data_IF_571425584020
#
_entry.id   IF_571425584020
#
_cell.length_a   1.000
_cell.length_b   1.000
_cell.length_c   1.000
_cell.angle_alpha   90.00
_cell.angle_beta   90.00
_cell.angle_gamma   90.00
#
_symmetry.space_group_name_H-M   'P 1'
#
loop_
_entity.id
_entity.type
_entity.pdbx_description
1 polymer ?
#
# COMPACT_ATOMS: atom_id res chain seq x y z
N UNK A 1 -13.80 3.34 -9.16
CA UNK A 1 -14.25 4.27 -8.39
C UNK A 1 -13.12 4.28 -7.32
N UNK A 2 -12.27 5.05 -6.92
CA UNK A 2 -11.45 5.43 -6.09
C UNK A 2 -11.39 7.14 -4.96
N UNK A 3 -10.41 6.66 -3.81
CA UNK A 3 -10.68 7.87 -2.98
C UNK A 3 -11.81 7.81 -2.07
N UNK A 4 -12.34 6.98 -2.35
CA UNK A 4 -13.81 6.87 -1.03
C UNK A 4 -13.52 7.04 0.51
N UNK A 5 -12.34 7.03 1.09
CA UNK A 5 -12.08 7.69 2.03
C UNK A 5 -11.81 8.87 2.35
N UNK A 6 -12.65 9.88 1.85
CA UNK A 6 -12.49 11.66 1.80
C UNK A 6 -12.21 11.79 3.47
N UNK A 7 -12.69 11.69 4.52
CA UNK A 7 -12.49 12.21 5.37
C UNK A 7 -11.03 12.25 6.22
N UNK A 8 -9.89 10.81 5.92
CA UNK A 8 -9.11 10.65 5.88
C UNK A 8 -7.42 11.01 5.32
N UNK A 9 -8.20 11.85 4.11
CA UNK A 9 -7.53 12.29 2.85
C UNK A 9 -7.57 13.60 3.69
N UNK A 10 -8.40 14.45 3.98
CA UNK A 10 -8.32 15.74 4.19
C UNK A 10 -7.28 15.68 5.48
N UNK A 11 -7.72 14.84 6.39
CA UNK A 11 -7.33 15.12 7.66
C UNK A 11 -5.50 14.69 7.68
N UNK A 12 -4.93 13.94 6.27
CA UNK A 12 -3.89 13.79 6.19
C UNK A 12 -3.44 14.73 5.22
N UNK A 13 -4.33 15.64 4.30
CA UNK A 13 -3.52 16.73 3.71
C UNK A 13 -3.37 18.12 4.83
N UNK A 14 -4.08 18.37 5.53
CA UNK A 14 -3.92 19.04 6.92
C UNK A 14 -2.60 18.32 7.97
N UNK A 15 -2.20 17.71 8.10
CA UNK A 15 -1.10 17.50 9.16
C UNK A 15 -1.68 16.46 10.21
N UNK A 16 -2.64 16.45 10.30
CA UNK A 16 -4.02 15.76 11.27
C UNK A 16 -4.04 14.66 11.78
N UNK A 17 -3.49 13.63 10.46
CA UNK A 17 -3.31 12.00 10.02
C UNK A 17 -2.18 11.57 10.66
N UNK A 18 -1.56 10.59 11.25
CA UNK A 18 -0.43 10.18 11.66
C UNK A 18 -0.18 8.90 10.22
N UNK A 19 -1.19 8.80 10.21
CA UNK A 19 -1.45 7.10 9.19
C UNK A 19 -2.64 6.66 9.01
N UNK A 20 -3.15 6.22 8.21
CA UNK A 20 -4.74 5.15 7.70
C UNK A 20 -4.02 3.53 8.36
N UNK A 21 -5.32 3.53 8.88
CA UNK A 21 -5.03 1.63 9.68
C UNK A 21 -5.73 0.81 7.93
N UNK A 22 -4.86 -0.47 8.36
CA UNK A 22 -5.21 -0.99 6.98
C UNK A 22 -6.95 -1.86 7.22
N UNK A 23 -7.81 -1.73 6.49
CA UNK A 23 -9.08 -2.19 6.51
C UNK A 23 -9.41 -3.35 5.41
N UNK A 24 -9.13 -4.59 5.28
CA UNK A 24 -9.65 -5.83 4.79
C UNK A 24 -11.25 -5.80 4.96
N UNK A 25 -11.52 -6.07 3.25
CA UNK A 25 -12.87 -6.45 2.94
C UNK A 25 -12.84 -7.84 2.18
N UNK A 26 -14.06 -8.50 2.84
CA UNK A 26 -14.73 -9.95 1.60
C UNK A 26 -14.69 -9.17 0.14
N UNK A 27 -13.67 -9.38 -0.42
CA UNK A 27 -13.62 -9.08 -1.89
C UNK A 27 -13.38 -10.48 -2.73
N UNK A 28 -14.12 -10.07 -4.00
CA UNK A 28 -13.84 -11.84 -5.17
C UNK A 28 -13.19 -10.84 -6.36
N UNK A 29 -12.67 -11.77 -7.16
CA UNK A 29 -11.47 -11.43 -8.53
C UNK A 29 -10.67 -10.43 -8.50
N UNK A 30 -10.27 -10.22 -7.21
CA UNK A 30 -9.25 -8.93 -6.88
C UNK A 30 -7.68 -9.17 -7.67
N UNK A 31 -7.45 -8.92 -8.70
CA UNK A 31 -5.83 -8.97 -9.45
C UNK A 31 -4.97 -8.92 -8.77
N UNK A 32 -3.97 -10.00 -8.85
CA UNK A 32 -2.55 -9.74 -8.48
C UNK A 32 -2.78 -10.66 -6.79
N UNK A 33 -3.98 -10.32 -6.22
CA UNK A 33 -4.22 -10.78 -4.60
C UNK A 33 -3.57 -12.00 -4.10
N UNK A 34 -3.02 -12.95 -5.09
CA UNK A 34 -2.21 -13.88 -4.75
C UNK A 34 -0.93 -13.94 -4.01
N UNK A 35 -0.53 -12.17 -4.15
CA UNK A 35 0.17 -11.71 -3.39
C UNK A 35 0.89 -11.59 -2.04
N UNK A 36 -0.98 -11.99 -1.47
CA UNK A 36 -0.73 -12.02 -0.16
C UNK A 36 -0.61 -13.54 0.57
N UNK A 37 -0.28 -14.68 -0.45
CA UNK A 37 0.06 -15.80 0.26
C UNK A 37 1.52 -15.72 0.74
N UNK A 38 2.70 -14.65 -0.28
CA UNK A 38 3.49 -14.24 0.38
C UNK A 38 3.96 -13.76 1.73
N UNK A 39 3.12 -13.22 1.86
CA UNK A 39 3.29 -12.06 3.21
C UNK A 39 3.87 -12.61 4.31
N UNK A 40 3.30 -13.67 4.52
CA UNK A 40 4.17 -15.16 5.83
C UNK A 40 5.72 -14.64 5.25
N UNK A 41 5.80 -15.61 4.32
CA UNK A 41 7.33 -15.75 3.64
C UNK A 41 8.42 -14.08 4.00
N UNK A 42 7.55 -13.14 3.06
CA UNK A 42 8.09 -11.93 2.79
C UNK A 42 8.24 -11.24 4.85
N UNK A 43 7.68 -11.28 5.86
CA UNK A 43 7.75 -11.06 7.36
C UNK A 43 8.53 -11.98 7.92
N UNK A 44 8.60 -13.41 7.85
CA UNK A 44 9.62 -13.77 8.03
C UNK A 44 11.00 -13.52 7.73
N UNK A 45 11.02 -13.61 6.52
CA UNK A 45 12.29 -13.06 5.63
C UNK A 45 13.27 -11.58 6.11
N UNK A 46 11.84 -11.02 6.94
CA UNK A 46 12.50 -9.76 8.15
C UNK A 46 11.96 -8.47 7.37
N UNK A 47 11.08 -8.11 6.10
CA UNK A 47 10.95 -7.19 5.37
C UNK A 47 10.60 -5.98 6.36
N UNK A 48 10.00 -6.45 7.10
CA UNK A 48 9.72 -4.90 8.04
C UNK A 48 10.25 -5.10 9.49
N UNK A 49 10.96 -5.73 9.77
CA UNK A 49 12.01 -6.15 10.63
C UNK A 49 12.60 -4.90 11.24
N UNK A 50 13.24 -4.08 10.29
CA UNK A 50 13.88 -3.44 10.77
C UNK A 50 13.49 -1.63 10.21
N UNK A 51 12.17 -1.87 9.43
CA UNK A 51 12.34 -0.96 8.74
C UNK A 51 11.92 0.96 9.83
N UNK A 52 11.36 0.62 10.55
CA UNK A 52 11.43 2.19 11.43
C UNK A 52 12.52 2.29 12.30
N UNK A 53 13.48 1.42 12.32
CA UNK A 53 14.88 1.37 12.80
C UNK A 53 15.42 3.11 11.89
N UNK A 54 15.60 2.59 10.08
CA UNK A 54 15.97 2.74 8.98
C UNK A 54 15.26 3.65 8.63
N UNK A 55 13.91 4.10 8.84
CA UNK A 55 13.31 4.73 7.68
C UNK A 55 12.06 5.41 8.52
N UNK A 56 12.08 7.04 8.41
CA UNK A 56 10.89 7.36 8.59
C UNK A 56 10.14 8.56 7.51
N UNK A 57 9.04 8.23 7.48
CA UNK A 57 7.50 8.69 6.83
C UNK A 57 7.40 10.05 7.42
N UNK A 58 7.30 11.38 7.11
CA UNK A 58 6.61 12.12 7.41
C UNK A 58 5.21 11.48 7.64
N UNK A 59 4.10 12.33 8.59
CA UNK A 59 2.74 12.24 8.80
C UNK A 59 2.04 11.79 7.66
N UNK A 60 1.11 11.36 6.81
CA UNK A 60 0.27 11.20 5.91
C UNK A 60 -0.91 9.95 5.71
N UNK A 61 -1.35 9.86 4.76
CA UNK A 61 -1.62 9.11 4.41
C UNK A 61 -1.58 7.43 4.29
N UNK A 62 -0.57 6.98 4.15
CA UNK A 62 0.29 6.11 4.06
C UNK A 62 1.47 5.93 5.17
N UNK A 63 0.93 4.59 5.09
CA UNK A 63 2.17 3.99 6.88
C UNK A 63 3.20 3.49 5.78
N UNK A 64 4.90 4.03 6.57
CA UNK A 64 5.86 2.93 5.67
C UNK A 64 5.46 1.86 5.87
N UNK A 65 4.66 1.09 6.67
CA UNK A 65 4.95 -0.88 6.36
C UNK A 65 4.34 -1.09 4.76
N UNK A 66 3.09 -0.24 4.92
CA UNK A 66 2.10 -0.06 3.36
C UNK A 66 2.96 -0.14 2.25
N UNK A 67 3.77 0.96 2.23
CA UNK A 67 4.89 1.48 0.94
C UNK A 67 6.05 0.25 0.99
N UNK A 68 6.61 -0.23 1.81
CA UNK A 68 6.78 -1.87 1.87
C UNK A 68 6.53 -3.23 1.05
N UNK A 69 5.39 -3.41 1.83
CA UNK A 69 4.47 -4.21 1.24
C UNK A 69 4.16 -3.60 -0.50
N UNK A 70 3.75 -2.65 -0.53
CA UNK A 70 3.71 -2.58 -1.97
C UNK A 70 4.63 -3.02 -2.79
N UNK A 71 5.85 -2.63 -2.34
CA UNK A 71 6.83 -2.55 -3.35
C UNK A 71 7.50 -4.04 -3.26
N UNK A 72 6.94 -4.65 -2.15
CA UNK A 72 7.32 -6.44 -2.60
C UNK A 72 6.37 -6.93 -3.05
N UNK A 73 5.03 -6.65 -2.80
CA UNK A 73 4.10 -7.00 -3.87
C UNK A 73 3.86 -6.65 -5.41
N UNK A 74 4.86 -5.41 -5.71
CA UNK A 74 5.26 -5.46 -6.87
C UNK A 74 6.41 -5.86 -7.56
N UNK A 75 7.27 -6.34 -6.59
CA UNK A 75 8.23 -7.36 -7.25
C UNK A 75 7.83 -9.04 -7.69
N UNK A 76 6.81 -9.16 -7.12
CA UNK A 76 6.35 -10.55 -7.17
C UNK A 76 4.95 -10.71 -8.01
N UNK A 77 4.54 -9.37 -8.53
CA UNK A 77 3.67 -9.26 -9.49
C UNK A 77 4.18 -8.64 -10.80
N UNK A 78 6.12 -9.18 -10.73
CA UNK A 78 6.48 -8.52 -12.07
C UNK A 78 6.70 -7.14 -12.76
N UNK A 79 5.61 -6.07 -11.49
CA UNK A 79 5.88 -4.84 -11.66
C UNK A 79 7.57 -4.18 -11.73
N UNK A 80 7.78 -3.60 -12.54
CA UNK A 80 9.90 -2.99 -12.23
C UNK A 80 9.85 -1.96 -11.65
N UNK A 81 8.81 -1.21 -12.20
CA UNK A 81 9.06 0.12 -12.00
C UNK A 81 7.96 1.03 -11.10
N UNK A 82 7.77 2.19 -10.64
CA UNK A 82 6.94 2.60 -10.13
C UNK A 82 5.89 3.30 -11.05
N UNK A 83 6.75 3.62 -12.27
CA UNK A 83 5.93 3.98 -13.29
C UNK A 83 5.04 3.19 -13.85
N UNK A 84 5.69 1.96 -13.74
CA UNK A 84 4.38 0.36 -14.64
C UNK A 84 3.13 0.03 -13.56
N UNK A 85 3.09 1.13 -12.55
CA UNK A 85 2.12 1.25 -11.33
C UNK A 85 0.91 2.02 -11.67
N UNK A 86 1.51 2.85 -12.90
CA UNK A 86 0.48 3.73 -13.31
C UNK A 86 -0.62 2.92 -14.43
N UNK A 87 -0.13 1.81 -14.83
CA UNK A 87 -1.00 1.26 -15.32
C UNK A 87 -1.96 -0.07 -15.15
N UNK A 88 -1.69 -0.35 -13.76
CA UNK A 88 -2.48 -1.22 -12.79
C UNK A 88 -3.83 -0.26 -12.46
N UNK A 89 -4.44 -0.83 -11.67
CA UNK A 89 -5.80 -0.26 -11.16
C UNK A 89 -5.38 -0.13 -9.61
N UNK A 90 -5.26 1.43 -9.04
CA UNK A 90 -5.11 1.63 -8.15
C UNK A 90 -6.13 1.28 -6.95
N UNK A 91 -7.39 1.19 -7.04
CA UNK A 91 -8.16 1.01 -6.39
C UNK A 91 -8.24 -0.78 -5.87
N UNK A 92 -7.74 -1.36 -6.98
CA UNK A 92 -7.64 -3.13 -6.56
C UNK A 92 -6.68 -3.13 -5.74
N UNK A 93 -5.34 -2.43 -6.26
CA UNK A 93 -3.84 -2.33 -5.77
C UNK A 93 -3.92 -2.10 -3.58
N UNK A 94 -5.24 -1.15 -3.76
CA UNK A 94 -5.51 -0.39 -2.93
C UNK A 94 -6.63 -2.08 -1.40
N UNK A 95 -7.01 -2.66 -2.04
CA UNK A 95 -7.29 -4.09 -1.39
C UNK A 95 -6.63 -4.50 -0.76
N UNK A 96 -5.81 -5.29 -1.85
CA UNK A 96 -4.69 -5.96 -1.04
C UNK A 96 -3.77 -5.76 -0.01
N UNK A 97 -3.97 -4.12 0.16
CA UNK A 97 -3.55 -3.67 1.16
C UNK A 97 -4.30 -3.22 2.57
N UNK A 98 -5.28 -3.86 2.03
CA UNK A 98 -6.15 -2.90 2.79
C UNK A 98 -6.63 -1.49 2.89
N UNK A 99 -6.60 -0.85 2.10
CA UNK A 99 -6.58 0.68 1.70
C UNK A 99 -7.64 0.88 0.19
N UNK A 100 -8.01 2.25 -0.04
CA UNK A 100 -9.05 2.60 -0.47
C UNK A 100 -8.21 2.74 -2.03
N UNK A 101 -6.64 2.69 -2.16
CA UNK A 101 -5.98 2.78 -3.62
C UNK A 101 -4.84 3.17 -2.64
N UNK A 102 -3.92 3.00 -3.69
CA UNK A 102 -2.06 2.62 -3.10
C UNK A 102 -2.08 4.26 -3.88
N UNK A 103 -0.65 5.03 -3.80
CA UNK A 103 -0.09 5.99 -3.99
C UNK A 103 -0.07 6.21 -5.56
N UNK A 104 -0.09 7.30 -6.27
CA UNK A 104 0.02 7.56 -7.42
C UNK A 104 1.18 7.45 -8.08
N UNK A 105 2.05 7.19 -8.55
CA UNK A 105 3.01 7.85 -9.16
C UNK A 105 2.92 9.41 -10.01
N UNK A 106 3.57 10.21 -9.08
CA UNK A 106 3.87 11.75 -10.00
C UNK A 106 4.67 11.49 -10.99
N UNK A 107 4.85 12.42 -12.11
CA UNK A 107 5.76 12.63 -13.13
C UNK A 107 6.59 13.37 -12.20
#
# INVERSE_FOLDING_TARGET
MGATNTLERVAASLGQLEAVAPVFTASLDVPNAGVLFALPALLVNGLLAHAEKYFHLPRGYYRLDSIFLLLAFMALSRIKTIEDLRYCSPGEWGKILGLDRIPEATP
#
